data_IF_034565937653
#
_entry.id   IF_034565937653
#
_cell.length_a   1.000
_cell.length_b   1.000
_cell.length_c   1.000
_cell.angle_alpha   90.00
_cell.angle_beta   90.00
_cell.angle_gamma   90.00
#
_symmetry.space_group_name_H-M   'P 1'
#
loop_
_entity.id
_entity.type
_entity.pdbx_description
1 polymer ?
#
# COMPACT_ATOMS: atom_id res chain seq x y z
N UNK A 1 3.16 -24.54 17.64
CA UNK A 1 3.63 -25.69 16.64
C UNK A 1 4.98 -25.22 16.56
N UNK A 2 5.53 -25.74 16.96
CA UNK A 2 7.06 -25.51 16.44
C UNK A 2 7.62 -27.47 15.76
N UNK A 3 7.59 -27.71 14.85
CA UNK A 3 8.13 -28.89 14.26
C UNK A 3 9.70 -28.29 13.77
N UNK A 4 10.50 -28.98 14.01
CA UNK A 4 12.21 -28.90 13.93
C UNK A 4 12.32 -28.04 12.39
N UNK A 5 11.47 -28.00 11.38
CA UNK A 5 11.55 -27.02 10.24
C UNK A 5 10.62 -25.94 9.95
N UNK A 6 9.20 -25.82 10.93
CA UNK A 6 8.15 -25.17 10.76
C UNK A 6 8.03 -24.17 12.29
N UNK A 7 8.35 -22.81 12.10
CA UNK A 7 7.63 -21.98 13.15
C UNK A 7 6.57 -21.26 12.49
N UNK A 8 5.69 -20.86 13.79
CA UNK A 8 4.24 -21.04 13.42
C UNK A 8 3.93 -19.69 14.28
N UNK A 9 3.74 -18.45 13.18
CA UNK A 9 3.98 -17.05 13.75
C UNK A 9 2.92 -16.42 14.15
N UNK A 10 1.75 -16.78 14.42
CA UNK A 10 0.53 -16.59 14.95
C UNK A 10 0.65 -17.55 16.44
N UNK A 11 1.44 -18.79 16.57
CA UNK A 11 1.38 -18.81 18.09
C UNK A 11 2.42 -18.20 18.59
N UNK A 12 3.64 -17.54 18.36
CA UNK A 12 4.23 -16.43 18.97
C UNK A 12 3.85 -15.45 18.89
N UNK A 13 3.05 -14.87 18.34
CA UNK A 13 2.08 -13.93 18.44
C UNK A 13 0.99 -13.98 19.80
N UNK A 14 0.68 -14.74 19.83
CA UNK A 14 -0.52 -15.06 20.81
C UNK A 14 0.27 -15.28 22.04
N UNK A 15 1.11 -15.80 22.42
CA UNK A 15 1.99 -15.94 23.35
C UNK A 15 2.27 -14.90 24.21
N UNK A 16 3.01 -13.91 22.94
CA UNK A 16 3.82 -12.68 23.21
C UNK A 16 2.17 -11.67 23.69
N UNK A 17 0.94 -11.84 22.88
CA UNK A 17 -0.03 -10.73 23.54
C UNK A 17 -0.99 -11.55 24.90
N UNK A 18 -0.78 -12.81 25.68
CA UNK A 18 -0.99 -13.08 26.21
C UNK A 18 -0.03 -12.69 27.62
N UNK A 19 1.49 -12.62 27.21
CA UNK A 19 2.67 -12.02 28.17
C UNK A 19 1.89 -10.34 28.67
N UNK A 20 2.04 -10.07 27.19
CA UNK A 20 2.24 -8.66 27.31
C UNK A 20 0.87 -7.99 27.60
N UNK A 21 0.00 -9.10 28.56
CA UNK A 21 -1.59 -8.59 29.03
C UNK A 21 -1.58 -8.99 30.89
N UNK A 22 -0.14 -9.84 30.87
CA UNK A 22 0.24 -10.11 32.56
C UNK A 22 -0.69 -11.26 32.68
N UNK A 23 -0.74 -12.33 32.03
CA UNK A 23 -0.99 -13.66 32.33
C UNK A 23 0.25 -14.08 32.18
N UNK A 24 -0.10 -15.29 33.15
CA UNK A 24 1.28 -16.56 32.79
C UNK A 24 0.95 -17.27 32.08
N UNK A 25 1.59 -17.90 30.64
CA UNK A 25 1.01 -18.86 29.70
C UNK A 25 2.31 -20.06 29.16
N UNK A 26 1.38 -20.98 30.08
CA UNK A 26 2.24 -22.15 29.30
C UNK A 26 2.15 -22.69 28.08
N UNK A 27 3.08 -22.56 26.85
CA UNK A 27 3.10 -23.23 25.63
C UNK A 27 2.98 -24.55 25.39
N UNK A 28 2.13 -24.77 24.86
CA UNK A 28 2.12 -26.46 24.28
C UNK A 28 2.58 -26.57 23.17
N UNK A 29 3.86 -26.82 22.76
CA UNK A 29 4.03 -27.30 21.35
C UNK A 29 3.41 -28.90 20.90
N UNK A 30 3.11 -28.56 19.80
CA UNK A 30 2.77 -29.60 18.58
C UNK A 30 3.70 -30.12 17.90
N UNK A 31 4.27 -31.51 18.39
CA UNK A 31 5.65 -31.13 17.56
C UNK A 31 5.60 -32.22 16.20
N UNK A 32 4.34 -33.00 16.16
CA UNK A 32 4.34 -33.95 15.27
C UNK A 32 2.62 -33.50 14.67
N UNK A 33 2.75 -34.18 13.35
CA UNK A 33 1.79 -33.51 11.93
C UNK A 33 0.28 -34.88 12.61
N UNK A 34 0.31 -35.92 13.65
CA UNK A 34 -0.29 -36.78 13.82
C UNK A 34 -0.81 -36.20 15.12
N UNK A 35 -0.12 -35.36 16.39
CA UNK A 35 -0.54 -34.83 17.29
C UNK A 35 -1.50 -33.54 17.28
N UNK A 36 -1.00 -32.61 15.67
CA UNK A 36 -1.77 -31.55 15.51
C UNK A 36 -3.14 -32.07 15.07
N UNK A 37 -3.65 -33.10 14.07
CA UNK A 37 -4.46 -33.80 13.59
C UNK A 37 -5.43 -34.34 14.95
N UNK A 38 -4.27 -35.30 15.82
CA UNK A 38 -5.51 -35.32 17.29
C UNK A 38 -5.86 -34.29 17.92
N UNK A 39 -5.20 -33.07 17.98
CA UNK A 39 -5.91 -31.83 18.70
C UNK A 39 -6.53 -31.07 17.77
N UNK A 40 -6.77 -31.11 16.45
CA UNK A 40 -7.90 -30.23 15.91
C UNK A 40 -8.90 -31.31 16.30
N UNK A 41 -9.04 -32.69 15.90
CA UNK A 41 -9.84 -33.45 16.01
C UNK A 41 -10.62 -32.88 17.55
N UNK A 42 -10.01 -33.25 18.78
CA UNK A 42 -10.31 -33.43 19.88
C UNK A 42 -10.73 -32.13 20.27
N UNK A 43 -10.62 -30.69 19.56
CA UNK A 43 -11.28 -29.90 19.95
C UNK A 43 -12.26 -28.71 19.05
N UNK A 44 -12.73 -29.33 17.58
CA UNK A 44 -12.86 -29.43 16.44
C UNK A 44 -12.62 -27.92 15.75
N UNK A 45 -11.12 -28.24 15.77
CA UNK A 45 -11.17 -26.61 15.28
C UNK A 45 -10.18 -27.11 13.41
N UNK A 46 -9.74 -26.19 13.11
CA UNK A 46 -9.57 -26.21 11.65
C UNK A 46 -7.72 -25.79 11.61
N UNK A 47 -7.30 -25.03 12.44
CA UNK A 47 -6.01 -24.35 12.77
C UNK A 47 -5.85 -24.60 13.98
N UNK A 48 -4.60 -24.12 14.39
CA UNK A 48 -4.03 -24.06 15.41
C UNK A 48 -2.82 -22.88 15.00
N UNK A 49 -2.32 -22.07 15.96
CA UNK A 49 -2.58 -21.97 17.46
C UNK A 49 -3.94 -22.09 18.16
N UNK A 50 -4.33 -22.45 19.64
CA UNK A 50 -5.86 -22.30 20.11
C UNK A 50 -5.17 -21.78 21.30
N UNK A 51 -5.36 -20.68 21.61
CA UNK A 51 -5.48 -20.14 22.99
C UNK A 51 -6.78 -20.60 23.93
N UNK A 52 -6.11 -20.43 25.17
CA UNK A 52 -7.55 -20.53 26.36
C UNK A 52 -7.25 -20.26 27.91
N UNK A 53 -7.85 -19.44 28.74
CA UNK A 53 -7.66 -18.62 29.57
C UNK A 53 -8.96 -18.97 30.49
N UNK A 54 -8.32 -19.13 31.66
CA UNK A 54 -8.99 -20.17 32.97
C UNK A 54 -9.92 -21.08 32.60
N UNK A 55 -9.08 -21.76 31.68
CA UNK A 55 -10.41 -23.11 31.25
C UNK A 55 -10.48 -23.36 29.87
N UNK A 56 -11.59 -21.86 29.42
CA UNK A 56 -12.33 -21.33 28.39
C UNK A 56 -11.70 -21.29 27.32
N UNK A 57 -12.15 -21.89 26.02
CA UNK A 57 -10.75 -21.85 24.46
C UNK A 57 -11.52 -20.25 24.54
N UNK A 58 -10.87 -19.51 23.85
CA UNK A 58 -10.52 -18.07 23.31
C UNK A 58 -10.09 -18.34 21.55
N UNK A 59 -9.92 -18.99 21.49
CA UNK A 59 -9.73 -19.46 20.10
C UNK A 59 -8.11 -19.08 19.09
N UNK A 60 -8.30 -18.88 18.11
CA UNK A 60 -7.20 -18.08 17.59
C UNK A 60 -6.12 -17.37 17.82
N UNK A 61 -5.43 -16.48 16.87
CA UNK A 61 -4.71 -15.44 17.58
C UNK A 61 -5.90 -14.02 17.37
N UNK A 62 -6.43 -14.17 16.24
CA UNK A 62 -7.55 -13.05 16.09
C UNK A 62 -8.35 -12.94 17.08
N UNK A 63 -8.97 -13.95 17.65
CA UNK A 63 -10.17 -13.96 18.69
C UNK A 63 -9.77 -13.80 19.89
N UNK A 64 -8.31 -13.62 20.40
CA UNK A 64 -7.36 -13.53 21.06
C UNK A 64 -7.37 -12.31 21.44
N UNK A 65 -7.31 -11.62 20.24
CA UNK A 65 -6.74 -10.23 20.07
C UNK A 65 -8.17 -9.68 20.06
N UNK A 66 -8.85 -9.71 19.47
CA UNK A 66 -10.51 -9.35 19.91
C UNK A 66 -11.00 -9.39 20.95
N UNK A 67 -10.58 -10.30 21.72
CA UNK A 67 -11.02 -10.52 23.65
C UNK A 67 -10.34 -9.59 24.21
N UNK A 68 -9.18 -9.59 24.09
CA UNK A 68 -7.82 -8.86 25.10
C UNK A 68 -7.48 -7.37 24.49
N UNK A 69 -7.57 -7.03 23.27
CA UNK A 69 -7.36 -5.98 22.82
C UNK A 69 -8.43 -4.79 22.17
N UNK A 70 -8.52 -3.69 21.84
CA UNK A 70 -9.44 -2.97 20.99
C UNK A 70 -9.51 -3.32 19.74
N UNK A 71 -8.98 -4.47 19.61
CA UNK A 71 -9.07 -4.93 17.87
C UNK A 71 -10.58 -5.36 17.47
N UNK A 72 -10.95 -4.91 16.37
CA UNK A 72 -12.30 -5.41 15.86
C UNK A 72 -11.57 -5.96 14.65
N UNK A 73 -11.95 -7.35 14.52
CA UNK A 73 -12.25 -8.06 13.16
C UNK A 73 -12.60 -7.19 11.97
N UNK A 74 -12.54 -6.43 11.52
CA UNK A 74 -13.02 -5.52 10.56
C UNK A 74 -12.70 -5.97 9.39
N UNK A 75 -12.92 -7.08 8.17
CA UNK A 75 -12.38 -7.22 7.01
C UNK A 75 -12.39 -5.68 6.14
N UNK A 76 -13.40 -4.63 6.33
CA UNK A 76 -14.24 -3.88 5.54
C UNK A 76 -13.41 -2.17 5.69
N UNK A 77 -12.85 -2.17 6.89
CA UNK A 77 -12.69 -0.55 7.52
C UNK A 77 -11.75 0.33 6.34
N UNK A 78 -11.67 1.15 5.79
CA UNK A 78 -11.22 1.73 4.62
C UNK A 78 -9.79 2.17 5.27
N UNK A 79 -8.33 1.86 5.08
CA UNK A 79 -7.28 1.88 5.78
C UNK A 79 -6.43 2.88 5.03
N UNK A 80 -5.92 3.91 5.71
CA UNK A 80 -5.25 4.78 4.83
C UNK A 80 -3.79 4.89 5.06
N UNK A 81 -3.44 4.49 6.46
CA UNK A 81 -1.96 4.53 6.54
C UNK A 81 -0.76 3.72 6.33
N UNK A 82 -0.89 2.80 4.63
CA UNK A 82 -0.29 2.44 4.31
C UNK A 82 0.44 3.94 3.36
N UNK A 83 -0.40 4.65 2.67
CA UNK A 83 -0.33 5.75 1.78
C UNK A 83 -0.43 6.77 2.42
N UNK A 84 -0.60 7.38 3.95
CA UNK A 84 0.00 7.88 4.72
C UNK A 84 1.56 8.29 4.43
N UNK A 85 1.98 6.63 5.34
CA UNK A 85 3.04 6.48 4.99
C UNK A 85 4.36 6.63 3.62
N UNK A 86 3.76 6.48 3.00
CA UNK A 86 4.45 6.54 1.64
C UNK A 86 4.32 8.10 1.35
N UNK A 87 3.94 9.14 1.79
CA UNK A 87 3.69 10.22 1.49
C UNK A 87 4.51 10.94 2.63
N UNK A 88 4.43 10.76 3.77
CA UNK A 88 5.18 11.41 4.71
C UNK A 88 6.69 10.53 4.74
N UNK A 89 6.97 9.47 3.98
CA UNK A 89 8.78 8.96 4.10
C UNK A 89 9.27 9.82 2.86
N UNK A 90 8.09 10.60 1.56
CA UNK A 90 8.55 11.34 0.53
C UNK A 90 8.80 12.29 0.60
N UNK A 91 7.95 12.86 1.97
CA UNK A 91 8.21 14.37 2.45
C UNK A 91 9.64 14.49 3.30
N UNK A 92 9.75 13.51 3.61
CA UNK A 92 11.15 13.45 5.25
C UNK A 92 12.21 13.31 3.74
N UNK A 93 12.13 12.33 2.61
CA UNK A 93 13.24 12.14 1.75
C UNK A 93 13.60 13.73 0.77
N UNK A 94 12.28 14.30 0.55
CA UNK A 94 12.62 15.66 -0.54
C UNK A 94 13.21 16.52 0.47
N UNK A 95 13.00 16.57 1.96
CA UNK A 95 13.53 17.94 2.66
C UNK A 95 14.93 17.41 3.11
N UNK A 96 15.40 16.01 3.18
CA UNK A 96 16.43 15.59 3.65
C UNK A 96 17.32 16.06 1.65
N UNK A 97 16.77 15.72 0.60
CA UNK A 97 17.86 16.10 -0.04
C UNK A 97 17.30 17.37 -0.86
N UNK A 98 16.54 18.10 -0.19
CA UNK A 98 16.44 19.47 -0.39
C UNK A 98 17.55 20.41 0.77
N UNK A 99 17.55 19.79 1.93
CA UNK A 99 18.49 20.49 2.48
C UNK A 99 20.28 20.32 2.39
N UNK A 100 19.95 18.64 1.93
CA UNK A 100 21.65 18.08 1.88
C UNK A 100 22.09 18.79 0.24
N UNK A 101 21.52 18.89 -0.73
CA UNK A 101 21.92 19.72 -1.80
C UNK A 101 21.73 21.00 -2.29
N UNK A 102 20.82 21.63 -2.10
CA UNK A 102 20.53 22.75 -1.98
C UNK A 102 20.34 23.85 -0.80
N UNK A 103 20.99 23.25 0.40
CA UNK A 103 20.55 24.24 1.12
C UNK A 103 19.82 24.97 1.84
N UNK A 104 18.52 24.57 1.50
CA UNK A 104 17.37 25.08 1.38
C UNK A 104 16.41 24.35 2.05
N UNK A 105 15.57 24.19 2.47
CA UNK A 105 14.08 23.23 3.20
C UNK A 105 12.65 23.62 2.19
N UNK A 106 12.34 24.71 2.22
CA UNK A 106 11.53 25.21 1.64
C UNK A 106 11.50 26.30 0.11
N UNK A 107 12.65 25.59 -0.77
CA UNK A 107 13.05 25.37 -2.00
C UNK A 107 11.81 25.16 -3.23
N UNK A 108 11.17 25.53 -4.16
CA UNK A 108 10.21 24.97 -4.84
C UNK A 108 10.44 23.46 -5.52
N UNK A 109 11.70 23.43 -5.32
CA UNK A 109 12.43 22.23 -5.97
C UNK A 109 12.42 20.72 -4.95
N UNK A 110 11.95 21.76 -3.34
CA UNK A 110 11.37 20.18 -2.31
C UNK A 110 10.26 20.48 -2.61
N UNK A 111 8.86 20.77 -3.03
CA UNK A 111 7.45 20.55 -3.73
C UNK A 111 7.84 19.44 -4.94
N UNK A 112 8.64 19.78 -5.96
CA UNK A 112 8.70 19.00 -7.08
C UNK A 112 9.24 17.45 -6.40
N UNK A 113 10.45 17.85 -5.64
CA UNK A 113 10.51 16.14 -5.19
C UNK A 113 10.07 15.85 -4.25
N UNK A 114 9.27 16.17 -3.63
CA UNK A 114 7.99 15.11 -2.94
C UNK A 114 7.14 14.65 -3.52
N UNK A 115 6.78 14.89 -4.93
CA UNK A 115 5.63 14.63 -5.63
C UNK A 115 6.49 13.84 -6.56
N UNK A 116 7.60 13.72 -6.82
CA UNK A 116 8.58 12.65 -7.74
C UNK A 116 8.41 11.51 -6.81
N UNK A 117 9.13 11.80 -5.75
CA UNK A 117 9.10 10.79 -4.40
C UNK A 117 8.19 10.02 -4.36
N UNK A 118 6.97 10.07 -4.11
CA UNK A 118 5.79 10.04 -4.19
C UNK A 118 4.99 9.12 -5.18
N UNK A 119 5.31 9.95 -6.35
CA UNK A 119 5.17 9.40 -7.43
C UNK A 119 5.29 7.79 -7.51
N UNK A 120 7.05 8.23 -7.42
CA UNK A 120 7.72 6.63 -7.88
C UNK A 120 7.60 5.75 -6.36
N UNK A 121 7.36 5.81 -5.35
CA UNK A 121 6.71 5.13 -4.37
C UNK A 121 5.64 4.12 -4.32
N UNK A 122 4.36 5.33 -4.81
CA UNK A 122 3.43 4.35 -5.19
C UNK A 122 3.70 3.35 -6.66
N UNK A 123 4.49 4.10 -7.39
CA UNK A 123 4.97 2.74 -8.57
C UNK A 123 5.40 1.97 -8.31
N UNK A 124 6.57 1.81 -7.41
CA UNK A 124 7.04 0.75 -7.39
C UNK A 124 5.73 -0.34 -6.40
N UNK A 125 5.08 0.07 -5.61
CA UNK A 125 3.59 -0.26 -4.97
C UNK A 125 2.96 -1.25 -6.20
N UNK A 126 3.13 -0.71 -7.23
CA UNK A 126 2.00 -1.05 -8.25
C UNK A 126 2.72 -2.05 -9.04
N UNK A 127 4.30 -2.15 -8.95
CA UNK A 127 5.16 -3.33 -9.41
C UNK A 127 5.35 -4.09 -9.04
N UNK A 128 4.63 -4.21 -7.54
CA UNK A 128 5.28 -5.75 -6.44
C UNK A 128 4.22 -6.51 -7.16
N UNK A 129 2.87 -6.51 -7.47
CA UNK A 129 1.77 -7.63 -8.27
C UNK A 129 1.76 -6.42 -9.52
N UNK A 130 2.03 -6.57 -10.93
CA UNK A 130 1.76 -6.36 -11.72
C UNK A 130 0.28 -7.06 -12.49
N UNK A 131 0.29 -7.78 -12.17
CA UNK A 131 -1.01 -8.86 -12.84
C UNK A 131 -1.96 -8.25 -11.87
N UNK A 132 -2.04 -8.46 -10.73
CA UNK A 132 -2.91 -7.89 -9.80
C UNK A 132 -3.48 -6.40 -9.96
N UNK A 133 -3.01 -5.56 -9.85
CA UNK A 133 -2.52 -3.57 -10.46
C UNK A 133 -3.31 -3.75 -11.37
N UNK A 134 -2.89 -4.56 -12.50
CA UNK A 134 -3.56 -4.59 -14.19
C UNK A 134 -5.17 -4.70 -14.45
N UNK A 135 -5.37 -6.11 -13.18
CA UNK A 135 -6.47 -6.27 -13.08
C UNK A 135 -7.76 -5.45 -12.46
N UNK A 136 -6.97 -4.61 -11.10
CA UNK A 136 -8.31 -3.74 -10.21
C UNK A 136 -8.24 -2.22 -11.59
N UNK A 137 -7.04 -1.81 -11.71
CA UNK A 137 -6.65 -0.78 -12.96
C UNK A 137 -8.07 -0.66 -13.97
N UNK A 138 -8.36 -1.91 -14.50
CA UNK A 138 -9.19 -1.98 -15.43
C UNK A 138 -10.44 -2.03 -15.12
N UNK A 139 -11.25 -1.84 -13.91
CA UNK A 139 -11.93 -1.34 -13.58
C UNK A 139 -12.43 0.00 -13.45
N UNK A 140 -11.87 0.97 -13.39
CA UNK A 140 -11.67 2.14 -13.77
C UNK A 140 -10.94 3.11 -15.06
N UNK A 141 -9.87 2.61 -15.16
CA UNK A 141 -9.21 3.23 -16.33
C UNK A 141 -9.91 3.43 -17.71
N UNK A 142 -10.36 4.40 -18.13
CA UNK A 142 -10.58 4.30 -19.36
C UNK A 142 -9.87 3.87 -20.43
N UNK A 143 -8.38 3.91 -20.58
CA UNK A 143 -7.74 4.05 -21.84
C UNK A 143 -7.04 1.97 -21.44
N UNK A 144 -7.35 1.64 -20.14
CA UNK A 144 -6.68 0.20 -20.00
C UNK A 144 -7.98 -0.70 -20.16
N UNK A 145 -9.29 -0.01 -19.87
CA UNK A 145 -10.39 -1.15 -20.59
C UNK A 145 -10.40 -1.10 -21.97
N UNK A 146 -10.48 -0.18 -22.78
CA UNK A 146 -10.00 -0.12 -24.67
C UNK A 146 -9.07 -1.07 -24.89
N UNK A 147 -7.46 -0.78 -24.21
CA UNK A 147 -6.30 -1.58 -24.28
C UNK A 147 -5.49 -2.19 -23.04
N UNK A 148 -5.69 -3.63 -22.97
CA UNK A 148 -5.44 -3.86 -21.66
C UNK A 148 -3.90 -3.92 -21.89
N UNK A 149 -3.33 -4.09 -22.64
CA UNK A 149 -1.77 -3.74 -22.47
C UNK A 149 -1.02 -2.53 -21.93
N UNK A 150 -1.82 -1.45 -22.04
CA UNK A 150 -1.65 -0.36 -21.43
C UNK A 150 -1.34 -0.33 -19.79
N UNK A 151 -2.48 -0.90 -19.60
CA UNK A 151 -2.48 -1.56 -17.43
C UNK A 151 -0.95 -1.97 -17.20
N UNK A 152 -0.76 -2.78 -17.87
CA UNK A 152 0.56 -3.36 -17.48
C UNK A 152 1.93 -2.41 -17.71
N UNK A 153 1.76 -1.42 -18.83
CA UNK A 153 2.56 -0.43 -18.97
C UNK A 153 2.71 0.81 -18.09
N UNK A 154 1.80 1.05 -17.65
CA UNK A 154 1.36 2.13 -16.63
C UNK A 154 2.50 2.02 -15.64
N UNK A 155 1.96 1.50 -14.49
CA UNK A 155 3.18 1.52 -13.55
C UNK A 155 4.90 1.87 -14.27
N UNK A 156 5.32 1.15 -15.46
CA UNK A 156 6.70 1.35 -15.49
C UNK A 156 6.52 2.87 -15.93
N UNK A 157 5.38 3.28 -16.50
CA UNK A 157 5.61 4.56 -17.25
C UNK A 157 5.70 5.74 -16.15
N UNK A 158 4.76 5.46 -14.80
CA UNK A 158 4.81 6.27 -13.74
C UNK A 158 6.38 6.05 -13.21
N UNK A 159 6.89 4.94 -13.22
CA UNK A 159 8.22 5.01 -12.42
C UNK A 159 9.37 6.03 -13.59
N UNK A 160 9.29 5.79 -14.65
CA UNK A 160 10.43 6.38 -15.50
C UNK A 160 9.43 8.21 -15.61
N UNK A 161 8.98 8.43 -15.59
CA UNK A 161 8.03 9.56 -15.55
C UNK A 161 8.64 10.49 -13.46
N UNK A 162 8.51 9.74 -12.51
CA UNK A 162 9.12 9.75 -11.23
C UNK A 162 10.58 10.07 -11.42
N UNK A 163 11.10 9.15 -11.80
CA UNK A 163 13.00 8.97 -11.47
C UNK A 163 13.28 9.76 -12.17
N UNK A 164 12.95 10.21 -13.59
CA UNK A 164 13.44 11.54 -14.44
C UNK A 164 12.75 13.02 -13.65
N UNK A 165 11.62 12.65 -13.15
CA UNK A 165 11.81 14.52 -12.40
C UNK A 165 12.63 14.37 -11.24
N UNK A 166 12.78 13.36 -10.48
CA UNK A 166 13.77 13.01 -9.30
C UNK A 166 14.96 13.79 -10.20
N UNK A 167 15.39 13.92 -11.18
CA UNK A 167 17.09 14.02 -11.87
C UNK A 167 16.80 15.70 -12.49
N UNK A 168 15.78 16.00 -12.68
CA UNK A 168 15.90 17.73 -12.82
C UNK A 168 15.86 18.50 -13.44
N UNK A 169 16.05 19.52 -14.41
CA UNK A 169 16.18 19.82 -15.50
C UNK A 169 16.12 19.58 -16.95
N UNK A 170 16.78 18.82 -17.53
CA UNK A 170 16.24 17.88 -18.94
C UNK A 170 16.07 16.85 -18.62
N UNK A 171 16.16 16.02 -17.91
CA UNK A 171 15.40 15.07 -17.67
C UNK A 171 14.29 14.88 -17.33
N UNK A 172 13.61 15.74 -16.20
CA UNK A 172 12.38 16.38 -15.83
C UNK A 172 11.64 16.49 -17.01
N UNK A 173 11.99 17.65 -17.63
CA UNK A 173 11.62 17.82 -19.20
C UNK A 173 11.16 16.66 -20.19
N UNK A 174 11.86 15.49 -19.60
CA UNK A 174 10.92 14.05 -20.91
C UNK A 174 9.89 13.43 -20.08
N UNK A 175 10.37 13.80 -18.29
CA UNK A 175 9.14 13.27 -17.51
C UNK A 175 7.54 13.37 -17.86
N UNK A 176 7.92 14.94 -17.52
CA UNK A 176 6.74 15.78 -17.60
C UNK A 176 5.62 15.38 -18.79
N UNK A 177 6.20 15.18 -19.94
CA UNK A 177 4.96 15.18 -20.82
C UNK A 177 4.52 13.69 -20.82
N UNK A 178 5.48 12.31 -20.19
CA UNK A 178 4.68 11.44 -19.72
C UNK A 178 4.03 11.18 -18.17
N UNK A 179 4.07 12.30 -17.45
CA UNK A 179 3.44 12.00 -16.60
C UNK A 179 1.87 12.94 -16.89
N UNK A 180 2.03 14.04 -17.81
CA UNK A 180 0.64 14.72 -18.35
C UNK A 180 -0.06 14.08 -18.80
N UNK A 181 0.37 12.71 -19.90
CA UNK A 181 -0.57 11.80 -20.77
C UNK A 181 -1.27 11.06 -19.77
N UNK A 182 -0.46 9.66 -18.49
CA UNK A 182 -0.75 9.18 -17.98
C UNK A 182 -1.78 10.08 -16.91
N UNK A 183 -1.47 11.10 -16.46
CA UNK A 183 -2.26 11.63 -15.26
C UNK A 183 -3.06 12.17 -15.46
N UNK A 184 -3.97 12.96 -16.65
CA UNK A 184 -4.86 13.52 -17.23
C UNK A 184 -5.65 11.75 -17.77
N UNK A 185 -5.26 11.03 -18.24
CA UNK A 185 -6.03 10.03 -18.74
C UNK A 185 -6.67 9.45 -17.06
N UNK A 186 -5.77 9.08 -16.43
CA UNK A 186 -5.94 8.52 -15.28
C UNK A 186 -6.76 9.80 -14.37
N UNK A 187 -6.64 10.90 -13.89
CA UNK A 187 -7.46 11.79 -13.36
C UNK A 187 -9.19 11.41 -14.14
N UNK A 188 -9.30 11.79 -15.19
CA UNK A 188 -10.48 11.62 -16.08
C UNK A 188 -11.37 10.50 -15.74
N UNK A 189 -10.40 9.47 -15.69
CA UNK A 189 -10.74 7.66 -15.52
C UNK A 189 -11.49 7.99 -14.30
N UNK A 190 -11.07 8.36 -13.24
CA UNK A 190 -10.93 7.94 -11.82
C UNK A 190 -12.48 9.28 -11.32
N UNK A 191 -12.40 10.27 -11.98
CA UNK A 191 -13.30 11.41 -12.04
C UNK A 191 -14.16 10.81 -12.46
N UNK A 192 -14.65 10.16 -13.23
CA UNK A 192 -15.80 9.57 -14.11
C UNK A 192 -16.47 7.87 -13.21
N UNK A 193 -15.33 7.00 -12.86
CA UNK A 193 -15.39 5.92 -12.14
C UNK A 193 -16.12 6.37 -10.43
N UNK A 194 -16.20 7.97 -9.94
CA UNK A 194 -16.15 7.98 -8.26
C UNK A 194 -17.32 9.02 -8.60
N UNK A 195 -17.33 9.90 -9.36
CA UNK A 195 -18.11 11.39 -8.94
C UNK A 195 -19.10 11.30 -9.93
N UNK A 196 -19.32 10.22 -11.33
CA UNK A 196 -20.62 10.01 -12.43
C UNK A 196 -20.76 8.99 -11.93
N UNK A 197 -20.33 7.82 -12.05
CA UNK A 197 -20.78 5.96 -11.55
C UNK A 197 -21.03 5.81 -10.42
N UNK A 198 -20.42 6.71 -9.56
CA UNK A 198 -20.67 6.11 -8.13
C UNK A 198 -20.27 5.05 -7.57
N UNK A 199 -18.97 4.46 -7.98
CA UNK A 199 -18.30 3.24 -8.09
C UNK A 199 -17.50 3.23 -6.32
N UNK A 200 -17.65 2.70 -5.59
CA UNK A 200 -17.31 2.34 -3.93
C UNK A 200 -15.76 0.90 -4.76
N UNK A 201 -14.78 1.89 -5.32
CA UNK A 201 -13.54 1.16 -5.73
C UNK A 201 -12.81 1.01 -4.63
N UNK A 202 -11.66 0.45 -4.36
CA UNK A 202 -10.87 0.04 -3.99
C UNK A 202 -9.17 0.33 -4.96
N UNK A 203 -8.60 1.36 -4.31
CA UNK A 203 -7.56 2.19 -5.05
C UNK A 203 -6.19 1.30 -5.23
N UNK A 204 -5.94 0.88 -6.91
CA UNK A 204 -4.91 0.31 -6.93
C UNK A 204 -3.50 0.78 -7.28
N UNK A 205 -3.51 2.00 -6.64
CA UNK A 205 -2.02 3.01 -6.26
C UNK A 205 -1.03 1.87 -5.09
N UNK A 206 -1.74 1.18 -4.85
CA UNK A 206 -1.06 0.27 -3.54
C UNK A 206 -0.90 -1.26 -3.41
N UNK A 207 -1.07 -1.20 -4.96
CA UNK A 207 -0.75 -2.91 -5.18
C UNK A 207 -1.90 -3.96 -5.15
N UNK A 208 -3.27 -3.64 -4.79
CA UNK A 208 -3.83 -3.97 -5.09
C UNK A 208 -4.59 -4.98 -3.97
N UNK A 209 -3.63 -5.01 -2.86
CA UNK A 209 -3.95 -5.70 -1.70
C UNK A 209 -4.66 -4.47 -0.30
N UNK A 210 -4.86 -3.44 -0.98
CA UNK A 210 -5.25 -2.29 0.24
C UNK A 210 -6.54 -1.94 -0.19
N UNK A 211 -7.35 -1.93 1.06
CA UNK A 211 -8.26 -1.43 1.52
C UNK A 211 -8.62 0.05 1.81
N UNK A 212 -7.48 1.04 0.67
CA UNK A 212 -7.47 2.51 0.88
C UNK A 212 -9.01 2.82 -0.45
N UNK A 213 -9.29 3.41 -0.36
CA UNK A 213 -10.72 4.02 -1.20
C UNK A 213 -9.76 4.52 -2.45
N UNK A 214 -10.12 4.04 -4.07
CA UNK A 214 -9.98 4.61 -4.57
C UNK A 214 -10.32 6.45 -4.89
N UNK A 215 -11.38 7.02 -4.69
CA UNK A 215 -11.60 8.24 -4.78
C UNK A 215 -10.49 9.68 -4.31
N UNK A 216 -10.68 9.85 -3.02
CA UNK A 216 -9.79 11.38 -3.20
C UNK A 216 -8.42 11.30 -3.03
N UNK A 217 -7.82 9.88 -2.81
CA UNK A 217 -6.01 9.60 -2.98
C UNK A 217 -5.92 9.85 -4.56
N UNK A 218 -6.70 8.63 -5.29
CA UNK A 218 -5.76 8.07 -6.61
C UNK A 218 -6.36 9.82 -7.45
N UNK A 219 -7.47 10.81 -7.24
CA UNK A 219 -7.77 11.59 -8.00
C UNK A 219 -6.73 12.71 -7.72
N UNK A 220 -6.29 12.82 -6.57
CA UNK A 220 -5.35 14.00 -5.63
C UNK A 220 -3.96 13.38 -6.12
N UNK A 221 -3.81 12.30 -6.89
CA UNK A 221 -2.04 11.49 -6.94
C UNK A 221 -2.02 12.41 -8.95
N UNK A 222 -3.22 11.71 -9.68
CA UNK A 222 -3.26 12.17 -10.73
C UNK A 222 -3.29 13.44 -10.92
N UNK A 223 -3.91 14.54 -10.39
CA UNK A 223 -3.74 16.13 -10.58
C UNK A 223 -2.66 16.68 -10.63
N UNK A 224 -1.84 15.72 -9.23
CA UNK A 224 -0.35 16.42 -8.82
C UNK A 224 0.42 16.19 -9.79
N UNK A 225 0.15 14.64 -10.74
CA UNK A 225 1.22 14.72 -12.37
C UNK A 225 0.92 15.50 -13.34
N UNK A 226 -0.59 16.01 -13.48
CA UNK A 226 -0.75 16.81 -14.25
C UNK A 226 -0.44 18.34 -14.26
N UNK A 227 -0.08 18.35 -13.13
CA UNK A 227 0.26 20.22 -12.25
C UNK A 227 1.48 19.96 -12.35
N UNK A 228 2.57 18.82 -12.67
CA UNK A 228 3.83 18.45 -12.33
C UNK A 228 4.36 18.50 -13.82
N UNK A 229 3.32 18.27 -14.60
CA UNK A 229 4.01 17.67 -16.18
C UNK A 229 3.55 19.03 -17.23
N UNK A 230 3.10 20.14 -16.21
CA UNK A 230 2.39 21.39 -16.97
C UNK A 230 3.78 22.35 -16.02
N UNK A 231 3.75 22.50 -15.12
CA UNK A 231 4.81 22.90 -14.26
C UNK A 231 6.60 22.98 -14.46
N UNK A 232 6.81 21.81 -14.83
CA UNK A 232 8.30 21.34 -15.21
C UNK A 232 8.61 22.63 -16.17
N UNK A 233 7.88 22.09 -17.46
CA UNK A 233 7.88 22.72 -19.32
C UNK A 233 7.85 24.45 -18.83
N UNK A 234 6.85 24.55 -17.99
CA UNK A 234 6.37 26.36 -18.01
C UNK A 234 7.51 26.88 -17.33
N UNK A 235 7.93 26.56 -16.09
CA UNK A 235 9.48 26.93 -15.26
C UNK A 235 10.56 26.79 -16.14
N UNK A 236 10.84 25.88 -17.10
CA UNK A 236 12.02 25.68 -17.74
C UNK A 236 12.06 26.94 -19.13
N UNK A 237 10.91 27.40 -19.22
CA UNK A 237 10.79 28.01 -20.46
C UNK A 237 10.28 29.53 -20.31
N UNK A 238 9.93 29.62 -19.22
CA UNK A 238 9.72 31.30 -18.21
C UNK A 238 10.15 31.33 -17.50
N UNK A 239 11.04 30.94 -16.39
CA UNK A 239 11.72 31.05 -15.62
C UNK A 239 13.69 30.71 -16.14
#
# INVERSE_FOLDING_TARGET
>A
MVMDQHLCPYGLKSKWLLERQGFDVEDHHLTTREETDAFKQKHDVKTTPQAFIGGERIGGYEALRERLTSYEKSSDKKTYTPVLMIFAISALMALAVSWGLLGDVLAVRTVELFAAFAMTALALQKLQDVERFSTMFLNYDLLAQRKVGYGYVYPFAEVVAGVLMIGGGAAALIGAPIALFIGTIGAISVYKAVYVDKRDLKCACVGGDSNVPLGFVSLTENLVMMAMGIWIPLKAFVF
#
